data_IF_804025504438
#
_entry.id   IF_804025504438
#
_cell.length_a   1.000
_cell.length_b   1.000
_cell.length_c   1.000
_cell.angle_alpha   90.00
_cell.angle_beta   90.00
_cell.angle_gamma   90.00
#
_symmetry.space_group_name_H-M   'P 1'
#
loop_
_entity.id
_entity.type
_entity.pdbx_description
1 polymer ?
#
# COMPACT_ATOMS: atom_id res chain seq x y z
N UNK A 1 -25.39 8.83 -0.99
CA UNK A 1 -24.76 8.81 -2.17
C UNK A 1 -22.96 9.03 -2.25
N UNK A 2 -22.29 8.08 -2.58
CA UNK A 2 -20.62 7.95 -2.51
C UNK A 2 -20.37 8.99 -3.02
N UNK A 3 -19.97 10.39 -3.40
CA UNK A 3 -19.30 11.27 -3.70
C UNK A 3 -17.68 10.74 -4.36
N UNK A 4 -17.01 9.37 -3.93
CA UNK A 4 -15.94 9.09 -4.90
C UNK A 4 -16.20 7.23 -5.05
N UNK A 5 -16.03 7.37 -6.30
CA UNK A 5 -16.00 6.01 -6.84
C UNK A 5 -15.01 5.60 -7.19
N UNK A 6 -13.56 5.65 -6.55
CA UNK A 6 -12.72 5.06 -6.39
C UNK A 6 -11.77 5.51 -5.11
N UNK A 7 -11.20 5.08 -3.98
CA UNK A 7 -10.58 5.19 -2.93
C UNK A 7 -9.46 4.67 -2.87
N UNK A 8 -8.29 5.55 -2.53
CA UNK A 8 -6.86 5.12 -2.34
C UNK A 8 -6.76 5.83 -1.41
N UNK A 9 -5.98 5.07 -0.29
CA UNK A 9 -5.09 5.53 1.33
C UNK A 9 -3.53 6.18 0.37
N UNK A 10 -2.73 7.22 0.59
CA UNK A 10 -1.90 7.91 -0.15
C UNK A 10 -0.70 7.61 0.89
N UNK A 11 0.11 7.02 0.53
CA UNK A 11 1.19 6.84 1.26
C UNK A 11 2.45 7.18 0.83
N UNK A 12 3.05 8.80 1.33
CA UNK A 12 3.75 9.60 0.31
C UNK A 12 3.90 10.55 1.65
N UNK A 13 5.70 10.46 2.23
CA UNK A 13 5.83 11.59 3.11
C UNK A 13 7.10 12.12 2.86
N UNK A 14 7.24 12.46 1.68
CA UNK A 14 8.37 13.64 0.59
C UNK A 14 7.78 14.64 1.12
N UNK A 15 8.55 15.79 1.26
CA UNK A 15 8.54 17.71 1.07
C UNK A 15 8.36 17.76 -0.29
N UNK A 16 8.31 17.04 -1.24
CA UNK A 16 7.86 17.62 -2.66
C UNK A 16 7.03 16.38 -3.25
N UNK A 17 6.08 16.83 -4.78
CA UNK A 17 5.46 16.32 -5.68
C UNK A 17 6.33 15.14 -6.18
N UNK A 18 7.97 15.48 -6.45
CA UNK A 18 8.53 15.19 -7.21
C UNK A 18 9.22 13.55 -6.49
N UNK A 19 9.55 13.53 -5.26
CA UNK A 19 10.04 12.64 -4.74
C UNK A 19 9.91 12.48 -3.54
N UNK A 20 10.04 11.29 -2.18
CA UNK A 20 9.86 11.52 -1.18
C UNK A 20 11.13 11.84 -0.56
N UNK A 21 11.69 12.56 -0.69
CA UNK A 21 12.86 13.47 -0.08
C UNK A 21 12.82 14.02 1.35
N UNK A 22 14.08 14.10 1.84
CA UNK A 22 14.09 14.64 3.31
C UNK A 22 13.70 13.44 4.19
N UNK A 23 14.25 14.10 5.72
CA UNK A 23 13.76 13.14 6.63
C UNK A 23 12.71 11.35 6.80
N UNK A 24 11.83 12.05 6.79
CA UNK A 24 10.53 10.94 6.85
C UNK A 24 10.76 10.49 5.10
N UNK A 25 11.15 11.06 4.21
CA UNK A 25 10.71 10.76 2.88
C UNK A 25 12.10 9.52 2.81
N UNK A 26 13.44 10.07 3.37
CA UNK A 26 14.05 8.74 3.21
C UNK A 26 13.57 7.43 4.16
N UNK A 27 13.63 8.15 5.65
CA UNK A 27 12.91 6.74 6.35
C UNK A 27 12.08 5.69 5.80
N UNK A 28 10.89 6.56 4.90
CA UNK A 28 10.03 5.40 4.31
C UNK A 28 10.31 4.03 3.13
N UNK A 29 11.49 4.11 3.09
CA UNK A 29 12.68 3.69 2.83
C UNK A 29 13.08 1.98 3.46
N UNK A 30 12.64 2.38 4.54
CA UNK A 30 13.50 1.28 5.59
C UNK A 30 12.14 1.04 6.54
N UNK A 31 11.02 1.86 6.63
CA UNK A 31 9.93 1.82 7.70
C UNK A 31 8.76 0.69 7.10
N UNK A 32 8.02 0.59 8.28
CA UNK A 32 7.10 0.03 8.00
C UNK A 32 5.55 0.59 8.27
N UNK A 33 5.26 1.90 7.72
CA UNK A 33 3.81 2.76 7.94
C UNK A 33 2.90 2.31 9.04
N UNK A 34 2.71 2.67 9.56
CA UNK A 34 1.63 2.45 10.05
C UNK A 34 -0.11 2.46 9.67
N UNK A 35 0.62 3.96 8.55
CA UNK A 35 -0.84 3.97 7.46
C UNK A 35 -0.98 3.29 6.97
N UNK A 36 0.09 2.31 6.55
CA UNK A 36 -0.09 1.23 5.11
C UNK A 36 -1.04 0.48 5.59
N UNK A 37 -0.61 0.35 6.90
CA UNK A 37 -1.02 -1.25 7.97
C UNK A 37 -2.83 -0.46 7.76
N UNK A 38 -2.77 0.62 8.50
CA UNK A 38 -4.42 0.93 9.13
C UNK A 38 -5.19 1.04 7.14
N UNK A 39 -5.13 1.55 6.01
CA UNK A 39 -5.60 1.58 4.75
C UNK A 39 -5.65 0.06 4.39
N UNK A 40 -5.01 -0.58 4.38
CA UNK A 40 -5.19 -2.04 4.47
C UNK A 40 -5.86 -2.91 5.05
N UNK A 41 -5.68 -2.81 6.40
CA UNK A 41 -6.72 -3.32 7.18
C UNK A 41 -8.30 -2.81 6.97
N UNK A 42 -8.45 -1.92 6.69
CA UNK A 42 -9.40 -1.20 6.74
C UNK A 42 -10.09 -1.80 5.30
N UNK A 43 -9.25 -2.40 4.27
CA UNK A 43 -9.78 -3.03 2.88
C UNK A 43 -9.49 -1.99 1.70
N UNK A 44 -9.21 -0.81 1.94
CA UNK A 44 -8.74 0.29 1.50
C UNK A 44 -7.28 0.47 0.76
N UNK A 45 -7.57 0.13 -0.94
CA UNK A 45 -5.91 0.16 -1.45
C UNK A 45 -5.58 1.55 -1.32
N UNK A 46 -4.29 0.77 -1.29
CA UNK A 46 -3.25 2.76 -1.53
C UNK A 46 -2.24 2.82 -2.88
N UNK A 47 -2.02 4.24 -2.65
CA UNK A 47 -1.26 4.32 -3.67
C UNK A 47 0.44 4.83 -2.69
N UNK A 48 1.18 4.27 -3.11
CA UNK A 48 3.03 3.99 -2.38
C UNK A 48 3.86 4.62 -3.33
N UNK A 49 5.01 5.38 -2.83
CA UNK A 49 5.67 5.95 -3.77
C UNK A 49 6.91 4.89 -3.73
N UNK A 50 7.71 4.63 -5.15
CA UNK A 50 8.30 3.47 -5.50
C UNK A 50 9.37 2.77 -4.80
N UNK A 51 10.11 3.73 -4.22
CA UNK A 51 11.34 3.40 -3.02
C UNK A 51 10.93 3.41 -1.77
N UNK A 52 9.26 3.00 -1.92
CA UNK A 52 8.98 2.52 -0.23
C UNK A 52 9.57 1.53 0.35
N UNK A 53 10.08 0.74 1.54
CA UNK A 53 10.25 -0.52 2.07
C UNK A 53 9.05 -1.41 1.76
N UNK A 54 7.57 -1.37 1.27
CA UNK A 54 6.81 -2.00 1.22
C UNK A 54 5.82 -1.80 -0.20
N UNK A 55 7.13 -0.60 -1.35
CA UNK A 55 6.60 -1.05 -2.75
C UNK A 55 6.66 -1.79 -3.03
N UNK A 56 7.45 -2.81 -2.81
CA UNK A 56 7.17 -4.55 -3.53
C UNK A 56 6.24 -5.29 -3.18
N UNK A 57 5.97 -4.99 -1.86
CA UNK A 57 4.94 -6.22 -0.78
C UNK A 57 3.45 -5.68 -1.56
N UNK A 58 3.00 -4.19 -2.00
CA UNK A 58 2.21 -4.08 -2.29
C UNK A 58 2.03 -4.16 -4.40
N UNK A 59 3.03 -4.22 -4.78
CA UNK A 59 3.03 -3.92 -6.05
C UNK A 59 2.86 -5.80 -6.30
N UNK A 60 3.63 -7.21 -5.78
CA UNK A 60 3.54 -8.46 -5.69
C UNK A 60 2.01 -8.90 -5.40
N UNK A 61 1.53 -8.35 -4.30
CA UNK A 61 -0.26 -8.38 -4.19
C UNK A 61 -1.30 -7.38 -4.60
N UNK A 62 -0.81 -7.05 -5.23
CA UNK A 62 -2.11 -6.20 -6.33
C UNK A 62 -2.63 -5.17 -5.45
N UNK A 63 -2.42 -4.41 -4.15
CA UNK A 63 -3.20 -4.15 -3.34
C UNK A 63 -3.08 -2.41 -3.76
N UNK A 64 -2.83 -1.49 -4.85
CA UNK A 64 -2.31 -0.42 -4.71
C UNK A 64 -1.24 0.09 -6.17
N UNK A 65 -1.64 1.31 -6.28
CA UNK A 65 -0.63 1.63 -7.32
C UNK A 65 1.12 2.22 -6.64
N UNK A 66 2.07 1.69 -7.32
CA UNK A 66 3.33 2.14 -7.44
C UNK A 66 3.27 3.40 -7.98
N UNK A 67 3.82 4.38 -7.60
CA UNK A 67 4.53 6.09 -7.91
C UNK A 67 5.84 6.18 -7.83
N UNK A 68 6.74 7.06 -8.98
CA UNK A 68 7.75 7.66 -8.79
C UNK A 68 7.40 9.14 -8.12
N UNK A 69 6.31 9.42 -8.38
CA UNK A 69 6.24 10.77 -8.59
C UNK A 69 4.34 11.42 -8.47
N UNK A 70 4.13 12.12 -7.69
CA UNK A 70 2.52 12.40 -7.87
C UNK A 70 1.86 12.78 -8.78
N UNK A 71 2.52 13.24 -9.79
CA UNK A 71 2.28 13.34 -10.79
C UNK A 71 1.48 12.37 -12.34
N UNK A 72 1.95 11.07 -11.78
CA UNK A 72 1.87 9.66 -12.25
C UNK A 72 0.39 9.38 -12.05
N UNK A 73 -0.19 9.76 -10.72
CA UNK A 73 -1.45 9.37 -10.16
C UNK A 73 -2.84 9.49 -11.36
N UNK A 74 -2.95 10.65 -11.57
CA UNK A 74 -4.09 11.46 -12.18
C UNK A 74 -4.54 10.45 -13.59
N UNK A 75 -2.83 10.30 -14.59
CA UNK A 75 -2.95 9.81 -15.63
C UNK A 75 -2.92 8.15 -15.79
N UNK A 76 -2.72 7.62 -14.51
CA UNK A 76 -3.16 5.97 -14.08
C UNK A 76 -4.49 6.09 -13.09
N UNK A 77 -5.25 6.69 -13.02
CA UNK A 77 -6.68 6.82 -12.56
C UNK A 77 -7.31 6.60 -13.67
N UNK A 78 -7.10 7.90 -14.56
CA UNK A 78 -7.65 8.27 -15.78
C UNK A 78 -8.20 6.95 -16.61
N UNK A 79 -7.14 6.46 -16.47
CA UNK A 79 -6.93 4.55 -17.77
C UNK A 79 -7.56 3.58 -16.88
N UNK A 80 -7.69 3.87 -15.33
CA UNK A 80 -7.96 2.59 -14.90
C UNK A 80 -9.45 2.07 -15.06
N UNK A 81 -9.74 0.78 -15.89
CA UNK A 81 -10.82 0.09 -15.84
C UNK A 81 -11.14 0.11 -14.15
N UNK A 82 -12.99 0.08 -14.61
CA UNK A 82 -13.74 -0.71 -13.15
C UNK A 82 -13.24 -1.91 -12.82
N UNK A 83 -13.12 -2.96 -13.54
CA UNK A 83 -12.33 -3.94 -13.64
C UNK A 83 -11.11 -4.83 -12.92
N UNK A 84 -9.96 -3.97 -13.27
CA UNK A 84 -8.69 -3.60 -12.19
C UNK A 84 -8.55 -3.27 -11.28
N UNK A 85 -9.95 -1.64 -11.04
CA UNK A 85 -10.52 -1.02 -9.58
C UNK A 85 -10.46 -2.78 -8.66
N UNK A 86 -11.83 -3.86 -9.54
CA UNK A 86 -12.23 -4.71 -8.17
C UNK A 86 -11.17 -5.11 -8.09
N UNK A 87 -10.06 -5.62 -9.16
CA UNK A 87 -9.17 -7.06 -8.85
C UNK A 87 -8.41 -6.43 -7.65
N UNK A 88 -7.45 -5.06 -7.93
CA UNK A 88 -7.24 -4.46 -6.45
C UNK A 88 -7.57 -4.38 -5.27
N UNK A 89 -9.08 -4.14 -5.30
CA UNK A 89 -10.13 -3.70 -4.39
C UNK A 89 -10.11 -5.10 -3.59
N UNK A 90 -10.44 -6.53 -4.13
CA UNK A 90 -10.56 -7.87 -3.64
C UNK A 90 -9.69 -8.03 -3.25
N UNK A 91 -8.47 -8.12 -3.55
CA UNK A 91 -6.76 -8.33 -3.38
C UNK A 91 -6.35 -7.52 -1.97
N UNK A 92 -7.15 -6.46 -1.75
CA UNK A 92 -6.56 -5.84 -0.51
C UNK A 92 -7.76 -6.01 0.38
N UNK A 93 -9.00 -6.80 0.19
CA UNK A 93 -9.65 -7.16 1.05
C UNK A 93 -9.25 -8.40 1.94
N UNK A 94 -8.50 -9.78 0.81
CA UNK A 94 -7.60 -10.76 1.46
C UNK A 94 -6.57 -10.47 2.42
N UNK A 95 -6.17 -9.20 2.08
CA UNK A 95 -4.60 -8.91 2.77
C UNK A 95 -5.52 -8.23 3.91
N UNK A 96 -6.80 -7.36 4.09
CA UNK A 96 -7.47 -6.95 5.05
C UNK A 96 -7.55 -8.43 6.10
N UNK A 97 -8.08 -8.81 6.31
CA UNK A 97 -8.33 -10.35 6.51
C UNK A 97 -6.91 -10.88 7.55
N UNK A 98 -6.08 -11.21 6.41
CA UNK A 98 -4.61 -11.38 7.25
C UNK A 98 -4.18 -10.61 8.48
N UNK A 99 -4.46 -8.99 7.89
CA UNK A 99 -4.00 -8.08 8.97
C UNK A 99 -4.24 -8.05 9.96
N UNK A 100 -5.46 -8.58 10.36
CA UNK A 100 -6.97 -7.69 11.24
C UNK A 100 -7.05 -9.62 12.20
N UNK A 101 -6.38 -10.77 11.66
CA UNK A 101 -6.43 -11.90 11.72
C UNK A 101 -5.12 -12.22 12.93
N UNK A 102 -3.77 -11.50 12.75
CA UNK A 102 -2.53 -11.39 13.43
C UNK A 102 -1.92 -12.01 12.65
N UNK A 103 -2.45 -12.64 11.20
CA UNK A 103 -1.48 -13.63 10.54
C UNK A 103 0.23 -13.51 9.92
N UNK A 104 0.54 -12.42 10.16
CA UNK A 104 1.59 -11.95 9.90
C UNK A 104 2.73 -12.14 10.98
N UNK A 105 1.78 -11.83 12.23
CA UNK A 105 3.06 -11.65 13.44
C UNK A 105 2.87 -13.39 14.16
N UNK A 106 2.15 -14.08 13.63
CA UNK A 106 1.77 -15.33 14.17
C UNK A 106 2.70 -15.65 12.91
N UNK A 107 2.35 -15.62 12.08
CA UNK A 107 4.17 -16.37 11.23
C UNK A 107 5.12 -16.25 11.29
N UNK A 108 5.70 -15.18 11.60
CA UNK A 108 6.86 -14.67 11.85
C UNK A 108 6.99 -15.32 12.94
N UNK A 109 6.41 -15.40 14.13
CA UNK A 109 6.67 -16.35 15.77
C UNK A 109 7.16 -17.73 15.20
N UNK A 110 6.09 -18.40 14.42
CA UNK A 110 5.88 -19.89 13.79
C UNK A 110 7.28 -20.19 13.06
N UNK A 111 7.71 -19.23 12.22
CA UNK A 111 9.19 -19.40 11.40
C UNK A 111 10.48 -18.96 12.38
N UNK A 112 10.29 -18.83 13.64
CA UNK A 112 11.12 -18.64 14.34
C UNK A 112 11.34 -20.10 15.60
N UNK A 113 10.00 -20.37 15.49
CA UNK A 113 9.98 -21.81 16.32
C UNK A 113 10.63 -22.68 15.56
N UNK A 114 10.33 -22.80 14.10
CA UNK A 114 10.96 -23.92 13.05
C UNK A 114 12.58 -23.97 13.41
N UNK A 115 13.15 -22.56 13.66
CA UNK A 115 14.74 -22.92 13.85
C UNK A 115 14.95 -23.59 15.02
N UNK A 116 15.10 -25.00 15.01
CA UNK A 116 15.40 -25.88 16.28
C UNK A 116 16.32 -26.98 15.71
#
# INVERSE_FOLDING_TARGET
KELLTQNFGLIWDGDSSKECSGIYGEYLKYNNPHKTSLYLSSGMPIIIWREAALAEFVDKNKLGIVVDNLSQIKPILDKMTKEEYQEIKSNTIKIAHKLRSGFYIKKAISELEVID
#
